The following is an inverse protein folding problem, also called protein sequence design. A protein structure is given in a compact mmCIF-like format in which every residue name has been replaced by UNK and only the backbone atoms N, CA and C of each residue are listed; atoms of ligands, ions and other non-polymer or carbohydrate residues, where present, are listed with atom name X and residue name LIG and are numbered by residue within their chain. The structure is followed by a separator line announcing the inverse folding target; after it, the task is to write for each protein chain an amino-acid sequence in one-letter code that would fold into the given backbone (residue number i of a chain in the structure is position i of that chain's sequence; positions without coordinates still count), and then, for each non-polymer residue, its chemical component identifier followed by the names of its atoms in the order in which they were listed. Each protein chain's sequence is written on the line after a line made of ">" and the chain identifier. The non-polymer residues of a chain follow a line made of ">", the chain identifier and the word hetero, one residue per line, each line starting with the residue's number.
data_IF_714885877049
#
_entry.id   IF_714885877049
#
_cell.length_a   1.000
_cell.length_b   1.000
_cell.length_c   1.000
_cell.angle_alpha   90.00
_cell.angle_beta   90.00
_cell.angle_gamma   90.00
#
_symmetry.space_group_name_H-M   'P 1'
#
loop_
_entity.id
_entity.type
_entity.pdbx_description
1 polymer ?
#
# COMPACT_ATOMS: atom_id res chain seq x y z
N UNK A 1 -18.65 15.34 -9.22
CA UNK A 1 -17.01 14.62 -9.24
C UNK A 1 -17.15 14.10 -7.73
N UNK A 2 -16.35 13.23 -7.35
CA UNK A 2 -16.59 12.47 -5.69
C UNK A 2 -14.88 13.35 -5.14
N UNK A 3 -14.90 13.85 -4.40
CA UNK A 3 -12.74 14.34 -4.24
C UNK A 3 -12.22 13.46 -4.02
N UNK A 4 -12.74 12.36 -3.87
CA UNK A 4 -11.68 11.02 -3.53
C UNK A 4 -12.85 9.45 -4.68
N UNK A 5 -12.19 9.00 -5.49
CA UNK A 5 -12.88 8.24 -6.36
C UNK A 5 -12.79 6.65 -5.76
N UNK A 6 -13.53 6.01 -5.98
CA UNK A 6 -13.49 4.57 -5.44
C UNK A 6 -12.36 3.78 -5.35
N UNK A 7 -11.72 3.10 -4.82
CA UNK A 7 -10.63 2.21 -4.62
C UNK A 7 -8.98 3.08 -4.24
N UNK A 8 -9.08 4.81 -3.94
CA UNK A 8 -7.99 5.81 -3.58
C UNK A 8 -8.10 4.77 -1.68
N UNK A 9 -6.38 4.14 -1.17
CA UNK A 9 -6.88 3.96 -0.04
C UNK A 9 -6.71 5.46 0.76
N UNK A 10 -7.44 5.05 1.80
CA UNK A 10 -7.97 6.39 3.03
C UNK A 10 -7.20 6.05 4.01
N UNK A 11 -5.54 6.94 4.22
CA UNK A 11 -5.56 6.61 6.08
C UNK A 11 -6.63 7.54 6.54
N UNK A 12 -6.99 6.81 7.86
CA UNK A 12 -8.18 6.42 8.65
C UNK A 12 -7.44 6.34 9.99
N UNK A 13 -7.58 7.61 11.13
CA UNK A 13 -7.27 7.71 12.13
C UNK A 13 -8.37 6.81 13.43
N UNK A 14 -9.20 5.92 13.02
CA UNK A 14 -10.00 5.18 13.98
C UNK A 14 -9.61 4.15 13.90
N UNK A 15 -10.54 3.14 14.75
CA UNK A 15 -10.35 1.24 14.24
C UNK A 15 -11.93 1.08 14.13
N UNK A 16 -12.52 1.89 14.28
CA UNK A 16 -14.51 2.17 13.33
C UNK A 16 -14.49 2.41 11.98
N UNK A 17 -14.26 1.72 11.56
CA UNK A 17 -14.39 1.83 10.20
C UNK A 17 -15.90 2.77 9.46
N UNK A 18 -15.69 3.41 8.93
CA UNK A 18 -16.97 4.54 8.94
C UNK A 18 -18.18 3.63 7.77
N UNK A 19 -19.28 3.83 7.67
CA UNK A 19 -19.92 3.04 6.54
C UNK A 19 -19.88 3.32 5.64
N UNK A 20 -19.87 2.53 4.42
CA UNK A 20 -19.77 2.52 3.40
C UNK A 20 -17.99 2.46 2.72
N UNK A 21 -17.38 2.16 3.54
CA UNK A 21 -15.53 1.93 3.20
C UNK A 21 -15.88 0.64 4.51
N UNK A 22 -14.32 0.15 3.56
CA UNK A 22 -13.87 -1.38 4.01
C UNK A 22 -12.37 -1.06 4.31
N UNK A 23 -11.91 -1.98 5.82
CA UNK A 23 -10.39 -1.89 5.81
C UNK A 23 -9.45 -2.87 4.88
N UNK A 24 -8.80 -2.26 4.04
CA UNK A 24 -7.64 -2.97 3.30
C UNK A 24 -6.64 -4.30 3.88
N UNK A 25 -7.66 -5.54 3.96
CA UNK A 25 -6.62 -6.35 4.62
C UNK A 25 -6.38 -7.69 3.37
N UNK A 26 -6.47 -7.61 2.41
CA UNK A 26 -5.80 -8.83 1.50
C UNK A 26 -7.53 -9.31 0.94
N UNK A 27 -8.52 -9.21 1.12
CA UNK A 27 -9.76 -9.66 0.88
C UNK A 27 -10.28 -9.58 -0.05
N UNK A 28 -10.82 -10.67 -0.86
CA UNK A 28 -11.96 -10.60 -2.16
C UNK A 28 -13.24 -9.72 -1.96
N UNK A 29 -13.52 -9.22 -2.98
CA UNK A 29 -14.81 -8.94 -2.83
C UNK A 29 -15.80 -9.16 -4.06
N UNK A 30 -16.94 -8.73 -4.27
CA UNK A 30 -17.83 -8.89 -5.38
C UNK A 30 -17.90 -7.58 -6.31
N UNK A 31 -17.44 -8.08 -7.36
CA UNK A 31 -16.98 -7.63 -8.44
C UNK A 31 -18.35 -6.22 -9.54
N UNK A 32 -19.65 -7.72 -9.53
CA UNK A 32 -20.85 -7.54 -9.66
C UNK A 32 -21.45 -6.25 -8.69
N UNK A 33 -21.38 -6.50 -7.28
CA UNK A 33 -21.75 -5.40 -6.43
C UNK A 33 -21.18 -4.39 -6.28
N UNK A 34 -19.88 -3.96 -6.82
CA UNK A 34 -18.46 -3.38 -6.71
C UNK A 34 -18.30 -2.87 -7.85
N UNK A 35 -18.96 -2.65 -8.56
CA UNK A 35 -18.24 -2.16 -10.53
C UNK A 35 -17.19 -0.97 -10.54
N UNK A 36 -17.08 0.08 -9.86
CA UNK A 36 -16.10 1.31 -9.29
C UNK A 36 -15.59 0.59 -8.99
N UNK A 37 -15.11 -0.32 -7.93
CA UNK A 37 -13.73 -0.67 -6.88
C UNK A 37 -13.43 -1.74 -8.00
N UNK A 38 -14.08 -2.42 -9.17
CA UNK A 38 -13.40 -3.30 -9.70
C UNK A 38 -12.71 -2.70 -11.00
N UNK A 39 -13.33 -1.34 -11.03
CA UNK A 39 -12.15 -0.89 -12.29
C UNK A 39 -10.62 -0.18 -11.68
N UNK A 40 -10.95 -0.24 -10.09
CA UNK A 40 -9.25 -0.44 -9.44
C UNK A 40 -8.87 -1.35 -8.87
N UNK A 41 -9.14 -2.51 -8.63
CA UNK A 41 -8.90 -3.63 -8.35
C UNK A 41 -9.50 -4.68 -9.07
N UNK A 42 -9.15 -4.78 -10.61
CA UNK A 42 -9.90 -5.81 -11.29
C UNK A 42 -9.26 -7.78 -10.78
N UNK A 43 -8.53 -7.84 -10.10
CA UNK A 43 -8.52 -8.74 -9.64
C UNK A 43 -9.67 -9.52 -9.06
N UNK A 44 -10.44 -8.61 -8.18
CA UNK A 44 -11.54 -8.69 -7.25
C UNK A 44 -10.97 -9.05 -5.69
N UNK A 45 -9.88 -8.70 -5.34
CA UNK A 45 -9.03 -8.79 -4.33
C UNK A 45 -8.32 -7.15 -3.81
N UNK A 46 -8.58 -6.71 -2.96
CA UNK A 46 -7.97 -5.55 -2.26
C UNK A 46 -6.53 -5.88 -1.90
N UNK A 47 -5.87 -5.15 -1.87
CA UNK A 47 -3.84 -5.27 -1.23
C UNK A 47 -4.35 -5.35 0.09
N UNK A 48 -3.53 -5.67 1.10
CA UNK A 48 -3.48 -6.00 2.19
C UNK A 48 -1.99 -4.39 2.39
N UNK A 49 -3.06 -3.94 3.42
CA UNK A 49 -1.90 -2.10 3.76
C UNK A 49 -1.45 -2.16 4.78
N UNK A 50 -1.99 -3.03 5.46
CA UNK A 50 -1.43 -3.44 7.22
C UNK A 50 0.10 -3.62 6.86
N UNK A 51 0.76 -2.57 7.51
CA UNK A 51 2.12 -2.69 7.66
C UNK A 51 2.96 -2.49 6.52
N UNK A 52 2.40 -1.40 5.77
CA UNK A 52 2.71 -0.82 3.91
C UNK A 52 2.54 0.60 3.94
N UNK A 53 3.24 0.86 3.47
CA UNK A 53 3.57 2.32 3.25
C UNK A 53 3.48 2.41 1.37
N UNK A 54 2.68 3.79 1.02
CA UNK A 54 2.13 4.26 0.19
C UNK A 54 3.58 4.69 -1.00
N UNK A 55 4.25 3.99 -2.00
CA UNK A 55 5.47 4.26 -2.69
C UNK A 55 4.84 5.15 -4.08
N UNK A 56 5.03 5.57 -4.18
CA UNK A 56 4.82 6.07 -5.81
C UNK A 56 5.57 4.71 -6.60
N UNK A 57 4.56 4.76 -7.89
CA UNK A 57 5.29 3.74 -9.03
C UNK A 57 6.10 4.67 -9.81
N UNK A 58 7.62 3.77 -9.49
CA UNK A 58 8.56 4.24 -10.31
C UNK A 58 8.30 4.41 -11.82
N UNK A 59 9.12 5.32 -12.66
CA UNK A 59 8.68 5.04 -14.29
C UNK A 59 8.80 3.90 -14.97
N UNK A 60 9.81 2.64 -14.79
CA UNK A 60 10.54 1.86 -15.03
C UNK A 60 10.77 0.66 -13.32
N UNK A 61 10.93 -0.72 -14.15
CA UNK A 61 10.79 -1.56 -13.24
C UNK A 61 10.13 -1.73 -11.54
N UNK A 62 8.86 -1.61 -11.44
CA UNK A 62 7.92 -1.98 -11.05
C UNK A 62 6.50 -1.64 -11.50
N UNK A 63 6.00 -2.86 -11.16
CA UNK A 63 4.47 -3.11 -11.93
C UNK A 63 3.89 -2.24 -10.29
N UNK A 64 2.03 -1.56 -11.09
CA UNK A 64 1.65 -0.99 -10.00
C UNK A 64 1.09 -1.85 -8.88
N UNK A 65 1.17 -2.11 -7.64
CA UNK A 65 0.41 -2.86 -6.36
C UNK A 65 1.41 -3.93 -6.25
N UNK A 66 3.21 -3.63 -6.69
CA UNK A 66 3.58 -5.11 -6.41
C UNK A 66 4.58 -4.16 -5.09
N UNK A 67 4.69 -5.36 -4.02
CA UNK A 67 5.29 -4.68 -2.73
C UNK A 67 6.80 -4.89 -2.62
N UNK A 68 7.76 -4.21 -1.96
CA UNK A 68 9.25 -3.79 -1.73
C UNK A 68 9.38 -3.66 -0.31
N UNK A 69 10.37 -4.73 -0.09
CA UNK A 69 11.48 -4.91 1.28
C UNK A 69 11.98 -3.61 1.60
N UNK A 70 11.84 -3.69 2.37
CA UNK A 70 12.44 -2.34 3.36
C UNK A 70 14.13 -2.70 2.86
N UNK A 71 14.77 -1.69 3.10
CA UNK A 71 16.20 -2.04 2.78
C UNK A 71 17.40 -1.09 2.94
N UNK A 72 18.15 -1.35 3.80
CA UNK A 72 19.52 -0.47 4.03
C UNK A 72 20.31 0.19 2.92
N UNK A 73 20.42 0.76 2.72
CA UNK A 73 21.89 1.45 1.35
C UNK A 73 22.90 0.79 2.05
N UNK A 74 23.36 0.45 0.92
CA UNK A 74 24.99 -0.32 1.01
C UNK A 74 26.11 1.26 1.53
N UNK A 75 26.35 1.12 2.98
CA UNK A 75 27.72 2.30 3.59
C UNK A 75 28.44 1.54 4.03
N UNK A 76 29.49 1.99 4.51
CA UNK A 76 30.79 1.66 4.97
C UNK A 76 31.15 2.48 6.80
N UNK A 77 31.99 1.98 7.29
CA UNK A 77 32.29 3.01 8.58
C UNK A 77 33.78 3.10 8.79
N UNK A 78 34.20 3.96 8.87
CA UNK A 78 35.91 3.73 9.68
C UNK A 78 35.90 3.50 11.12
N UNK A 79 36.61 2.71 11.62
CA UNK A 79 37.31 2.41 12.79
C UNK A 79 38.70 2.91 13.60
N UNK A 80 38.81 3.42 14.44
CA UNK A 80 40.13 3.17 15.36
C UNK A 80 40.30 2.36 16.70
N UNK A 81 41.74 2.33 16.88
CA UNK A 81 41.71 1.72 18.20
C UNK A 81 43.00 2.59 18.76
N UNK A 82 43.23 2.81 19.63
CA UNK A 82 43.93 3.20 20.79
C UNK A 82 44.63 1.98 21.70
N UNK A 83 46.09 2.15 20.86
CA UNK A 83 46.86 1.32 21.91
C UNK A 83 47.46 1.57 23.88
N UNK A 84 47.59 0.80 24.63
CA UNK A 84 47.87 1.36 25.75
C UNK A 84 48.99 1.75 25.80
#
# INVERSE_FOLDING_TARGET
>A
NSALPAGAPIPWPSDIVPSGYVLMQGQAFDKSAYPKLAVAYPSGVLPDMRGWTIKGKPASGRAVLSQEQDGIKSHTHSASASGE
#
